data_IF_658329269965
#
_entry.id   IF_658329269965
#
_cell.length_a   1.000
_cell.length_b   1.000
_cell.length_c   1.000
_cell.angle_alpha   90.00
_cell.angle_beta   90.00
_cell.angle_gamma   90.00
#
_symmetry.space_group_name_H-M   'P 1'
#
loop_
_entity.id
_entity.type
_entity.pdbx_description
1 polymer ?
#
# COMPACT_ATOMS: atom_id res chain seq x y z
N UNK A 1 -15.13 6.02 0.37
CA UNK A 1 -15.63 5.11 -0.04
C UNK A 1 -14.56 3.95 1.18
N UNK A 2 -14.79 3.14 1.62
CA UNK A 2 -14.35 2.24 2.91
C UNK A 2 -14.06 0.89 2.44
N UNK A 3 -12.94 0.20 2.50
CA UNK A 3 -12.63 -1.22 2.29
C UNK A 3 -13.74 -1.89 3.16
N UNK A 4 -14.25 -1.42 3.90
CA UNK A 4 -15.57 -2.57 4.81
C UNK A 4 -16.59 -2.47 4.27
N UNK A 5 -16.97 -1.93 2.73
CA UNK A 5 -18.08 -2.39 1.74
C UNK A 5 -18.32 -3.61 1.40
N UNK A 6 -16.44 -3.69 0.95
CA UNK A 6 -16.88 -5.43 0.32
C UNK A 6 -17.53 -5.47 -1.57
N UNK A 7 -17.33 -4.07 -1.81
CA UNK A 7 -17.62 -3.96 -3.27
C UNK A 7 -16.82 -3.66 -4.23
N UNK A 8 -16.57 -4.70 -5.67
CA UNK A 8 -16.29 -4.30 -6.69
C UNK A 8 -16.94 -5.01 -7.66
N UNK A 9 -16.50 -4.46 -8.83
CA UNK A 9 -17.24 -4.98 -9.79
C UNK A 9 -16.16 -5.17 -10.98
N UNK A 10 -16.90 -6.01 -12.04
CA UNK A 10 -16.18 -7.15 -13.11
C UNK A 10 -16.56 -6.40 -14.26
N UNK A 11 -15.94 -6.12 -15.66
CA UNK A 11 -16.20 -5.75 -16.78
C UNK A 11 -15.77 -6.29 -17.73
N UNK A 12 -16.49 -7.21 -18.48
CA UNK A 12 -16.26 -8.55 -19.78
C UNK A 12 -16.90 -8.36 -20.81
N UNK A 13 -16.50 -9.46 -21.89
CA UNK A 13 -17.77 -10.30 -22.35
C UNK A 13 -19.25 -10.81 -21.98
N UNK A 14 -20.46 -10.59 -21.82
CA UNK A 14 -21.79 -11.00 -21.71
C UNK A 14 -21.41 -12.92 -21.54
N UNK A 15 -20.83 -13.46 -22.23
CA UNK A 15 -20.61 -15.28 -22.35
C UNK A 15 -19.94 -15.27 -20.80
N UNK A 16 -19.17 -14.54 -20.16
CA UNK A 16 -17.39 -14.40 -19.52
C UNK A 16 -18.71 -14.04 -17.99
N UNK A 17 -19.07 -12.86 -18.50
CA UNK A 17 -20.04 -11.97 -16.92
C UNK A 17 -20.91 -13.17 -16.52
N UNK A 18 -21.88 -13.95 -17.90
CA UNK A 18 -22.98 -14.64 -17.17
C UNK A 18 -22.46 -16.16 -16.30
N UNK A 19 -21.32 -16.25 -17.01
CA UNK A 19 -20.49 -17.83 -16.09
C UNK A 19 -19.87 -17.14 -14.83
N UNK A 20 -19.58 -16.12 -14.56
CA UNK A 20 -18.79 -15.94 -13.50
C UNK A 20 -20.25 -15.50 -12.25
N UNK A 21 -21.32 -14.97 -13.01
CA UNK A 21 -22.57 -14.63 -11.94
C UNK A 21 -23.39 -15.84 -11.53
N UNK A 22 -23.15 -16.95 -12.47
CA UNK A 22 -23.49 -18.54 -12.25
C UNK A 22 -22.55 -19.18 -11.19
N UNK A 23 -21.52 -18.85 -10.95
CA UNK A 23 -20.71 -19.40 -10.46
C UNK A 23 -20.60 -18.65 -8.70
N UNK A 24 -21.01 -17.00 -8.78
CA UNK A 24 -21.34 -16.02 -7.67
C UNK A 24 -22.74 -16.47 -6.71
N UNK A 25 -23.57 -16.69 -7.57
CA UNK A 25 -24.84 -17.48 -6.61
C UNK A 25 -24.14 -18.94 -5.87
N UNK A 26 -23.99 -19.42 -6.62
CA UNK A 26 -23.38 -20.78 -6.04
C UNK A 26 -22.44 -20.16 -4.57
N UNK A 27 -21.59 -19.57 -4.93
CA UNK A 27 -20.60 -19.48 -3.29
C UNK A 27 -20.67 -18.76 -2.35
N UNK A 28 -21.93 -17.27 -2.84
CA UNK A 28 -21.71 -16.35 -1.97
C UNK A 28 -22.93 -15.88 -2.03
N UNK A 29 -23.92 -16.67 -3.06
CA UNK A 29 -25.45 -15.94 -2.99
C UNK A 29 -25.01 -14.64 -3.70
N UNK A 30 -25.35 -13.35 -3.26
CA UNK A 30 -25.30 -12.39 -3.36
C UNK A 30 -24.61 -11.10 -2.22
N UNK A 31 -23.87 -10.16 -3.24
CA UNK A 31 -23.15 -9.06 -2.24
C UNK A 31 -23.94 -8.39 -1.74
N UNK A 32 -23.56 -7.86 -0.48
CA UNK A 32 -24.83 -6.92 0.58
C UNK A 32 -25.40 -5.82 -0.58
N UNK A 33 -26.81 -6.08 -0.57
CA UNK A 33 -27.73 -4.66 -1.39
C UNK A 33 -27.80 -3.74 -1.04
N UNK A 34 -27.37 -3.59 0.60
CA UNK A 34 -27.01 -2.10 1.22
C UNK A 34 -25.64 -1.61 0.90
N UNK A 35 -25.13 -2.30 1.06
CA UNK A 35 -23.51 -1.76 0.16
C UNK A 35 -23.69 -1.04 -1.29
N UNK A 36 -23.77 -2.28 -2.19
CA UNK A 36 -24.57 -1.56 -3.63
C UNK A 36 -24.81 -0.47 -3.51
N UNK A 37 -26.51 -0.10 -2.65
CA UNK A 37 -26.88 0.64 -2.61
C UNK A 37 -26.47 1.99 -2.39
N UNK A 38 -25.86 2.00 -1.15
CA UNK A 38 -24.72 3.29 -0.72
C UNK A 38 -23.67 3.72 -1.76
N UNK A 39 -23.05 2.49 -2.79
CA UNK A 39 -21.88 2.89 -3.66
C UNK A 39 -22.88 3.45 -4.76
N UNK A 40 -23.74 2.99 -5.55
CA UNK A 40 -24.54 3.43 -6.53
C UNK A 40 -25.11 5.37 -6.12
N UNK A 41 -25.62 5.45 -5.05
CA UNK A 41 -26.16 6.75 -4.34
C UNK A 41 -24.34 7.47 -4.66
N UNK A 42 -23.56 7.16 -3.96
CA UNK A 42 -22.28 8.06 -4.26
C UNK A 42 -21.52 7.93 -5.13
N UNK A 43 -21.40 7.48 -6.40
CA UNK A 43 -21.39 7.51 -7.15
C UNK A 43 -21.92 8.24 -7.91
N UNK A 44 -23.67 8.42 -8.09
CA UNK A 44 -24.50 9.19 -8.80
C UNK A 44 -24.31 10.63 -8.23
N UNK A 45 -24.00 10.90 -7.44
CA UNK A 45 -24.47 12.42 -6.65
C UNK A 45 -23.08 13.05 -6.91
N UNK A 46 -22.22 12.24 -7.81
CA UNK A 46 -20.87 13.06 -7.97
C UNK A 46 -19.92 13.31 -6.31
N UNK A 47 -19.92 13.20 -5.59
CA UNK A 47 -19.53 13.04 -4.31
C UNK A 47 -17.89 11.94 -4.34
N UNK A 48 -18.19 11.53 -5.59
CA UNK A 48 -16.85 10.26 -5.18
C UNK A 48 -15.79 11.34 -6.01
N UNK A 49 -16.44 11.97 -7.35
CA UNK A 49 -14.93 12.94 -8.07
C UNK A 49 -14.28 13.82 -7.02
N UNK A 50 -15.15 14.89 -6.23
CA UNK A 50 -14.47 15.32 -5.32
C UNK A 50 -13.55 14.94 -4.13
N UNK A 51 -13.90 13.26 -3.53
CA UNK A 51 -13.58 12.87 -2.65
C UNK A 51 -12.19 12.30 -3.74
N UNK A 52 -11.97 11.82 -4.51
CA UNK A 52 -10.44 11.37 -5.55
C UNK A 52 -9.84 12.26 -5.63
N UNK A 53 -9.99 14.16 -6.07
CA UNK A 53 -9.47 14.74 -6.13
C UNK A 53 -8.76 15.12 -4.53
N UNK A 54 -9.30 15.08 -3.51
CA UNK A 54 -8.81 15.20 -1.98
C UNK A 54 -7.88 14.18 -1.74
N UNK A 55 -8.28 12.59 -1.68
CA UNK A 55 -7.24 11.69 -1.50
C UNK A 55 -5.71 11.69 -2.41
N UNK A 56 -6.05 12.04 -3.88
CA UNK A 56 -5.08 12.21 -4.25
C UNK A 56 -3.86 13.05 -4.21
N UNK A 57 -4.38 14.40 -3.47
CA UNK A 57 -3.98 15.19 -3.12
C UNK A 57 -3.11 14.96 -1.23
N UNK A 58 -3.67 14.02 -1.01
CA UNK A 58 -2.94 13.63 0.16
C UNK A 58 -2.04 12.96 -0.01
N UNK A 59 -2.49 11.93 -1.29
CA UNK A 59 -1.10 10.72 -1.26
C UNK A 59 -0.32 11.36 -1.48
N UNK A 60 -0.20 12.09 -2.72
CA UNK A 60 0.31 13.14 -3.26
C UNK A 60 1.53 13.51 -2.18
N UNK A 61 1.16 14.79 -1.09
CA UNK A 61 1.47 15.12 -0.10
C UNK A 61 2.84 14.17 0.74
N UNK A 62 2.07 12.90 1.03
CA UNK A 62 2.54 12.28 1.81
C UNK A 62 3.42 11.59 1.05
N UNK A 63 3.54 10.89 -0.17
CA UNK A 63 4.70 10.94 -0.88
C UNK A 63 5.62 11.66 -0.77
N UNK A 64 5.58 12.76 -1.41
CA UNK A 64 6.62 14.09 -1.63
C UNK A 64 7.35 14.05 0.02
N UNK A 65 6.81 14.08 1.29
CA UNK A 65 7.39 14.06 2.53
C UNK A 65 8.12 12.66 2.78
N UNK A 66 7.49 11.28 2.72
CA UNK A 66 8.37 10.11 2.87
C UNK A 66 9.65 10.46 1.33
N UNK A 67 9.53 10.75 0.70
CA UNK A 67 10.49 10.84 -0.52
C UNK A 67 11.49 11.78 -0.06
N UNK A 68 11.30 12.86 0.30
CA UNK A 68 12.52 13.76 1.28
C UNK A 68 13.42 13.04 2.13
N UNK A 69 12.20 12.32 3.24
CA UNK A 69 13.33 11.37 4.22
C UNK A 69 13.81 10.07 3.44
N UNK A 70 13.61 10.15 2.55
CA UNK A 70 14.24 8.64 1.98
C UNK A 70 15.34 8.99 1.22
N UNK A 71 15.27 10.58 0.55
CA UNK A 71 16.50 10.94 0.24
C UNK A 71 17.89 11.76 0.54
N UNK A 72 17.25 11.91 1.93
CA UNK A 72 18.25 12.78 3.33
C UNK A 72 19.19 11.33 3.79
N UNK A 73 18.08 10.19 3.86
CA UNK A 73 18.42 9.13 5.20
C UNK A 73 18.91 7.75 4.61
N UNK A 74 18.25 7.49 3.13
CA UNK A 74 18.08 6.14 2.40
C UNK A 74 19.20 6.08 1.17
N UNK A 75 19.77 7.60 1.00
CA UNK A 75 20.27 7.39 -0.38
C UNK A 75 21.60 6.79 -0.56
N UNK A 76 22.26 6.28 0.37
CA UNK A 76 23.48 5.57 0.43
C UNK A 76 23.19 3.86 0.97
N UNK A 77 22.02 3.64 1.38
CA UNK A 77 21.36 2.47 2.27
C UNK A 77 20.76 1.42 1.15
N UNK A 78 20.11 2.24 0.27
CA UNK A 78 18.48 1.96 -1.08
C UNK A 78 18.43 2.50 -2.08
N UNK A 79 18.08 2.27 -3.16
CA UNK A 79 17.35 2.32 -4.40
C UNK A 79 16.39 2.38 -4.21
N UNK A 80 15.59 3.57 -5.43
CA UNK A 80 13.83 3.14 -4.91
C UNK A 80 13.37 3.93 -6.47
N UNK A 81 12.35 3.66 -7.10
CA UNK A 81 11.36 4.65 -8.08
C UNK A 81 10.11 5.52 -7.16
N UNK A 82 10.27 6.96 -7.66
CA UNK A 82 9.04 8.10 -7.14
C UNK A 82 7.66 7.10 -7.62
N UNK A 83 7.02 6.63 -6.95
CA UNK A 83 5.44 6.10 -7.89
C UNK A 83 4.70 7.19 -8.08
N UNK A 84 4.06 6.89 -9.10
CA UNK A 84 3.46 8.13 -10.26
C UNK A 84 1.76 7.91 -9.12
N UNK A 85 1.71 7.18 -8.10
CA UNK A 85 0.04 6.94 -7.66
C UNK A 85 0.09 5.54 -6.94
N UNK A 86 -0.77 5.23 -6.09
CA UNK A 86 -0.74 4.12 -5.07
C UNK A 86 -0.01 4.55 -3.77
N UNK A 87 -0.09 3.66 -2.62
CA UNK A 87 0.54 3.67 -1.70
C UNK A 87 1.23 3.36 -0.89
N UNK A 88 2.40 2.60 -2.13
CA UNK A 88 3.45 1.88 -1.33
C UNK A 88 4.87 2.45 -2.26
N UNK A 89 5.95 2.15 -1.66
CA UNK A 89 7.11 3.05 -2.53
C UNK A 89 7.73 1.34 -1.88
N UNK A 90 8.62 1.09 -3.20
CA UNK A 90 9.66 -0.01 -3.14
C UNK A 90 10.91 -0.20 -3.34
N UNK A 91 11.51 -0.15 -1.56
CA UNK A 91 12.70 0.02 -1.86
C UNK A 91 13.79 -1.30 -1.93
N UNK A 92 14.51 -0.98 -2.58
CA UNK A 92 15.82 -2.25 -2.67
C UNK A 92 17.10 -1.54 -1.73
N UNK A 93 17.05 -2.46 -0.98
CA UNK A 93 18.56 -2.33 -0.06
C UNK A 93 19.68 -3.16 -0.84
N UNK A 94 20.63 -1.77 -0.27
CA UNK A 94 22.17 -2.39 -0.58
C UNK A 94 22.11 -3.50 -0.74
N UNK A 95 23.62 -4.41 -1.83
CA UNK A 95 23.52 -5.60 -0.95
C UNK A 95 24.47 -5.75 0.25
N UNK A 96 24.75 -6.84 0.32
CA UNK A 96 24.78 -7.22 2.15
C UNK A 96 24.21 -6.98 3.25
N UNK A 97 22.56 -6.24 3.27
CA UNK A 97 22.00 -6.21 4.04
C UNK A 97 20.83 -7.50 4.24
N UNK A 98 21.25 -8.36 5.41
CA UNK A 98 20.00 -8.99 6.04
C UNK A 98 18.65 -8.51 5.87
N UNK A 99 17.86 -8.92 5.24
CA UNK A 99 16.26 -8.31 5.78
C UNK A 99 15.85 -9.07 6.79
N UNK A 100 16.38 -10.05 6.97
CA UNK A 100 15.48 -10.83 8.06
C UNK A 100 16.39 -10.92 9.40
N UNK A 101 17.74 -9.87 9.41
CA UNK A 101 18.05 -9.42 10.68
C UNK A 101 17.70 -8.26 10.95
N UNK A 102 17.38 -7.70 10.20
CA UNK A 102 16.45 -5.90 10.05
C UNK A 102 15.13 -6.13 10.37
N UNK A 103 14.43 -7.10 10.10
CA UNK A 103 12.79 -7.36 10.43
C UNK A 103 12.96 -7.92 11.96
N UNK A 104 13.81 -8.73 12.35
CA UNK A 104 14.18 -8.93 14.06
C UNK A 104 14.05 -7.50 14.90
N UNK A 105 15.24 -6.82 14.63
CA UNK A 105 15.76 -6.01 14.97
C UNK A 105 14.62 -4.66 14.96
N UNK A 106 14.11 -4.58 13.69
CA UNK A 106 13.17 -3.53 13.85
C UNK A 106 11.67 -4.00 14.94
N UNK A 107 11.53 -5.14 14.63
CA UNK A 107 10.50 -5.77 15.56
C UNK A 107 10.38 -5.00 17.15
N UNK A 108 11.80 -5.03 17.86
CA UNK A 108 11.85 -5.00 18.90
C UNK A 108 12.26 -3.83 18.85
N UNK A 109 11.98 -2.58 18.52
CA UNK A 109 12.08 -1.36 18.40
C UNK A 109 10.14 -1.15 17.76
N UNK A 110 9.38 -1.80 17.89
CA UNK A 110 7.64 -1.62 17.41
C UNK A 110 7.48 -0.94 16.00
N UNK A 111 8.53 -1.36 15.10
CA UNK A 111 8.62 -1.25 13.83
C UNK A 111 8.24 -1.85 12.83
N UNK A 112 7.22 -2.23 12.31
CA UNK A 112 7.29 -3.48 11.57
C UNK A 112 7.74 -2.94 10.01
N UNK A 113 8.11 -4.10 9.38
CA UNK A 113 8.63 -3.21 7.91
C UNK A 113 7.56 -4.94 7.18
N UNK A 114 7.84 -4.89 5.62
CA UNK A 114 6.93 -5.91 5.03
C UNK A 114 8.54 -6.32 4.12
N UNK A 115 9.10 -7.03 4.57
CA UNK A 115 10.02 -7.94 3.57
C UNK A 115 9.38 -8.14 1.59
N UNK A 116 10.18 -7.98 1.05
CA UNK A 116 9.65 -8.55 -0.38
C UNK A 116 9.55 -9.77 -0.47
N UNK A 117 10.50 -10.74 -0.06
CA UNK A 117 10.06 -12.16 0.06
C UNK A 117 8.36 -12.67 0.33
N UNK A 118 7.73 -11.54 0.88
CA UNK A 118 6.46 -11.97 1.18
C UNK A 118 5.39 -11.89 -0.33
N UNK A 119 6.01 -11.24 -1.22
CA UNK A 119 5.18 -10.99 -2.15
C UNK A 119 6.40 -11.93 -3.68
N UNK A 120 7.32 -12.10 -3.71
CA UNK A 120 8.31 -13.16 -4.37
C UNK A 120 9.75 -13.79 -3.11
N UNK A 121 9.35 -15.37 -3.47
CA UNK A 121 10.20 -15.78 -2.88
C UNK A 121 11.31 -15.62 -2.72
N UNK A 122 11.91 -15.37 -3.79
CA UNK A 122 13.33 -15.10 -4.61
C UNK A 122 13.54 -13.84 -4.24
N UNK A 123 12.76 -12.69 -3.62
CA UNK A 123 13.50 -11.37 -3.36
C UNK A 123 13.49 -11.03 -1.84
N UNK A 124 14.99 -11.35 -1.57
CA UNK A 124 15.36 -10.73 -0.19
C UNK A 124 15.98 -9.82 -0.52
N UNK A 125 16.03 -8.40 -1.19
CA UNK A 125 16.34 -7.30 -1.13
C UNK A 125 15.78 -6.12 -1.18
N UNK A 126 14.77 -6.40 -1.08
CA UNK A 126 13.68 -5.33 -1.12
C UNK A 126 12.50 -5.28 -0.22
N UNK A 127 12.00 -3.91 0.91
CA UNK A 127 11.33 -3.64 1.28
C UNK A 127 10.07 -3.00 0.56
N UNK A 128 8.49 -3.48 1.01
CA UNK A 128 7.52 -2.60 0.72
C UNK A 128 7.46 -1.59 2.00
N UNK A 129 7.52 -0.60 1.73
CA UNK A 129 7.30 1.08 2.55
C UNK A 129 5.60 1.67 2.11
N UNK A 130 4.73 1.62 3.25
CA UNK A 130 3.46 2.14 3.34
C UNK A 130 3.42 3.92 3.85
N UNK A 131 2.81 4.55 2.81
CA UNK A 131 3.06 5.90 3.62
C UNK A 131 1.64 6.51 3.87
N UNK A 132 0.55 5.57 3.94
CA UNK A 132 -0.88 6.08 3.68
C UNK A 132 -1.44 6.12 4.84
N UNK A 133 -0.88 5.45 6.31
CA UNK A 133 -1.73 5.08 7.19
C UNK A 133 -1.46 6.02 8.60
N UNK A 134 0.10 5.39 8.46
CA UNK A 134 0.96 6.11 9.86
C UNK A 134 0.43 7.45 9.73
N UNK A 135 1.24 8.64 10.69
CA UNK A 135 0.74 9.90 11.41
C UNK A 135 2.13 10.06 10.36
N UNK A 136 2.83 11.51 9.92
CA UNK A 136 3.73 12.11 9.69
C UNK A 136 4.83 12.16 10.27
N UNK A 137 4.11 12.58 11.51
CA UNK A 137 5.23 12.05 12.90
C UNK A 137 5.66 10.54 13.31
N UNK A 138 5.10 9.38 12.71
CA UNK A 138 5.61 8.26 13.72
C UNK A 138 6.54 7.76 11.90
N UNK A 139 5.69 7.91 10.87
CA UNK A 139 6.71 7.89 9.56
C UNK A 139 8.24 8.36 9.53
N UNK A 140 8.26 10.04 10.22
CA UNK A 140 9.32 10.24 9.96
C UNK A 140 10.63 9.43 11.00
N UNK A 141 9.70 9.42 11.93
CA UNK A 141 10.32 8.63 13.26
C UNK A 141 10.82 7.57 12.70
N UNK A 142 9.85 6.49 12.45
CA UNK A 142 10.11 5.31 12.05
C UNK A 142 11.18 5.18 10.54
N UNK A 143 11.31 6.02 10.16
CA UNK A 143 11.99 5.68 8.81
C UNK A 143 13.47 6.05 9.09
N UNK A 144 13.84 7.47 10.06
CA UNK A 144 15.18 7.86 10.43
C UNK A 144 15.47 6.75 11.18
N UNK A 145 14.65 6.04 12.64
CA UNK A 145 14.95 4.88 13.37
C UNK A 145 15.81 3.74 12.40
N UNK A 146 14.76 3.46 11.35
CA UNK A 146 14.82 2.33 10.41
C UNK A 146 16.29 2.43 9.55
N UNK A 147 16.83 3.87 9.13
CA UNK A 147 17.81 3.98 8.52
C UNK A 147 19.01 3.80 9.48
N UNK A 148 18.95 4.49 10.89
CA UNK A 148 20.42 4.31 11.82
C UNK A 148 20.78 2.62 11.86
N UNK A 149 19.49 1.54 11.95
CA UNK A 149 19.40 0.10 12.34
C UNK A 149 19.94 -0.61 10.83
N UNK A 150 19.88 0.38 9.57
CA UNK A 150 20.61 -0.90 8.80
C UNK A 150 22.31 0.20 8.69
N UNK A 151 22.39 1.48 8.97
CA UNK A 151 23.74 1.89 8.73
C UNK A 151 24.49 0.61 9.83
N UNK A 152 23.75 0.01 11.18
CA UNK A 152 24.26 -0.88 12.17
C UNK A 152 24.53 -2.18 11.79
N UNK A 153 24.38 -2.85 10.86
CA UNK A 153 24.29 -3.66 10.50
C UNK A 153 25.04 -4.19 9.34
#
# INVERSE_FOLDING_TARGET
>A
MSPGLRIGWIVGPDPVIERLSDIKMQTDYESSSLSQYVVDKWLADGIYEDYLKQIREQLKFRRGFTIQILTEYFSELATWNIPKGGFYIWLRLQPNISIRKLFYAALQEGILINPGSIYDKNDQDHLRLSFSFASMEDLEKGLIRLSEMIKNL
#
